data_IF_526203702157
#
_entry.id   IF_526203702157
#
_cell.length_a   1.000
_cell.length_b   1.000
_cell.length_c   1.000
_cell.angle_alpha   90.00
_cell.angle_beta   90.00
_cell.angle_gamma   90.00
#
_symmetry.space_group_name_H-M   'P 1'
#
loop_
_entity.id
_entity.type
_entity.pdbx_description
1 polymer ?
#
# COMPACT_ATOMS: atom_id res chain seq x y z
N UNK A 1 9.95 10.84 11.94
CA UNK A 1 9.83 10.01 11.18
C UNK A 1 9.49 8.42 11.15
N UNK A 2 9.05 7.13 11.47
CA UNK A 2 9.64 6.08 11.62
C UNK A 2 9.88 5.67 10.11
N UNK A 3 10.95 4.69 10.48
CA UNK A 3 11.72 3.79 9.07
C UNK A 3 10.47 3.21 7.96
N UNK A 4 9.83 2.41 8.74
CA UNK A 4 8.46 1.85 8.34
C UNK A 4 7.22 3.44 7.95
N UNK A 5 7.25 4.20 8.56
CA UNK A 5 6.48 5.02 7.87
C UNK A 5 6.80 5.47 6.76
N UNK A 6 7.84 5.65 6.59
CA UNK A 6 9.18 6.63 5.40
C UNK A 6 8.78 5.87 4.37
N UNK A 7 8.63 4.14 4.65
CA UNK A 7 8.58 3.50 3.41
C UNK A 7 7.67 3.28 2.82
N UNK A 8 6.47 3.06 3.37
CA UNK A 8 4.77 3.27 3.76
C UNK A 8 5.04 4.35 2.65
N UNK A 9 5.38 5.63 2.82
CA UNK A 9 5.20 6.49 1.85
C UNK A 9 6.02 6.66 0.40
N UNK A 10 6.69 5.77 0.45
CA UNK A 10 7.88 5.69 -0.56
C UNK A 10 6.96 4.49 -1.44
N UNK A 11 6.61 3.32 -0.97
CA UNK A 11 5.66 2.55 -1.48
C UNK A 11 4.23 2.98 -2.36
N UNK A 12 3.67 4.10 -1.33
CA UNK A 12 2.75 4.84 -2.18
C UNK A 12 2.76 5.78 -3.13
N UNK A 13 4.27 6.60 -3.23
CA UNK A 13 4.87 7.47 -4.43
C UNK A 13 4.70 6.37 -5.51
N UNK A 14 5.68 5.09 -5.35
CA UNK A 14 5.96 4.10 -6.75
C UNK A 14 4.44 4.22 -7.34
N UNK A 15 3.76 3.39 -6.42
CA UNK A 15 1.90 2.70 -7.01
C UNK A 15 1.22 4.17 -7.44
N UNK A 16 1.51 5.20 -6.96
CA UNK A 16 1.02 7.00 -7.97
C UNK A 16 1.72 6.33 -9.17
N UNK A 17 2.97 6.63 -9.59
CA UNK A 17 3.77 6.42 -10.60
C UNK A 17 3.42 5.39 -11.40
N UNK A 18 3.25 4.35 -10.87
CA UNK A 18 2.56 3.22 -11.85
C UNK A 18 1.53 3.30 -12.37
N UNK A 19 0.43 3.93 -11.53
CA UNK A 19 -1.10 4.54 -11.85
C UNK A 19 -1.15 5.12 -13.09
N UNK A 20 -0.09 6.60 -12.86
CA UNK A 20 0.10 7.59 -13.93
C UNK A 20 0.43 6.90 -15.37
N UNK A 21 1.50 5.42 -15.16
CA UNK A 21 1.98 4.91 -16.63
C UNK A 21 0.69 4.04 -16.82
N UNK A 22 0.01 3.50 -16.26
CA UNK A 22 -0.76 2.85 -16.71
C UNK A 22 -1.99 3.44 -17.62
N UNK A 23 -2.13 4.36 -16.78
CA UNK A 23 -3.59 5.78 -17.30
C UNK A 23 -2.94 6.27 -18.67
N UNK A 24 -1.55 6.88 -18.79
CA UNK A 24 -1.09 7.22 -19.86
C UNK A 24 -1.04 6.31 -21.22
N UNK A 25 -1.21 4.71 -21.00
CA UNK A 25 -1.41 4.02 -22.19
C UNK A 25 -2.76 3.89 -22.23
N UNK A 26 -3.46 3.32 -21.62
CA UNK A 26 -5.10 3.69 -21.66
C UNK A 26 -5.06 4.66 -22.75
N UNK A 27 -4.87 5.47 -22.72
CA UNK A 27 -5.55 6.79 -23.23
C UNK A 27 -4.45 6.74 -24.90
N UNK A 28 -4.32 5.82 -25.36
CA UNK A 28 -3.61 5.55 -26.66
C UNK A 28 -4.53 4.56 -27.12
N UNK A 29 -4.91 3.96 -26.33
CA UNK A 29 -5.37 2.43 -26.87
C UNK A 29 -7.17 2.76 -26.64
N UNK A 30 -7.65 2.72 -28.33
CA UNK A 30 -9.42 2.37 -28.16
C UNK A 30 -9.71 1.16 -27.85
N UNK A 31 -10.36 1.13 -26.71
CA UNK A 31 -11.87 0.11 -26.32
C UNK A 31 -11.73 -1.42 -26.59
N UNK A 32 -10.58 -1.64 -26.46
CA UNK A 32 -10.88 -3.33 -25.98
C UNK A 32 -10.64 -3.81 -24.68
N UNK A 33 -12.09 -4.32 -24.36
CA UNK A 33 -12.05 -4.81 -23.18
C UNK A 33 -10.72 -6.29 -22.49
N UNK A 34 -9.96 -6.78 -23.74
CA UNK A 34 -9.06 -7.16 -23.45
C UNK A 34 -7.40 -6.34 -23.09
N UNK A 35 -7.50 -5.16 -23.09
CA UNK A 35 -6.56 -4.38 -22.46
C UNK A 35 -5.99 -4.79 -21.43
N UNK A 36 -6.56 -4.79 -20.30
CA UNK A 36 -6.44 -4.79 -18.71
C UNK A 36 -5.44 -6.64 -18.47
N UNK A 37 -6.06 -7.47 -19.69
CA UNK A 37 -5.46 -8.78 -19.41
C UNK A 37 -4.05 -8.71 -19.98
N UNK A 38 -4.16 -8.10 -21.12
CA UNK A 38 -2.37 -8.20 -21.65
C UNK A 38 -1.92 -6.98 -21.38
N UNK A 39 -2.31 -6.26 -20.75
CA UNK A 39 -1.29 -4.62 -20.33
C UNK A 39 -0.66 -5.39 -18.90
N UNK A 40 1.03 -5.23 -19.51
CA UNK A 40 1.99 -5.76 -18.02
C UNK A 40 1.98 -4.92 -16.93
N UNK A 41 1.35 -3.56 -17.40
CA UNK A 41 1.46 -2.17 -16.42
C UNK A 41 0.15 -2.54 -15.31
N UNK A 42 -0.78 -2.81 -15.79
CA UNK A 42 -1.84 -3.53 -15.18
C UNK A 42 -1.31 -4.54 -14.30
N UNK A 43 -0.91 -5.84 -14.23
CA UNK A 43 -0.21 -6.42 -13.39
C UNK A 43 0.47 -6.12 -12.55
N UNK A 44 1.40 -5.26 -12.95
CA UNK A 44 2.54 -4.75 -12.08
C UNK A 44 1.74 -4.09 -10.93
N UNK A 45 0.60 -2.99 -11.55
CA UNK A 45 0.02 -2.02 -10.61
C UNK A 45 -0.62 -3.04 -9.40
N UNK A 46 -1.24 -3.67 -10.10
CA UNK A 46 -2.33 -4.71 -9.37
C UNK A 46 -1.32 -5.54 -8.05
N UNK A 47 -0.01 -5.96 -8.87
CA UNK A 47 1.17 -6.83 -8.04
C UNK A 47 1.35 -6.38 -7.04
N UNK A 48 2.11 -4.93 -7.28
CA UNK A 48 2.62 -4.09 -6.56
C UNK A 48 1.89 -3.12 -5.66
N UNK A 49 0.26 -3.16 -5.77
CA UNK A 49 -0.96 -2.69 -4.90
C UNK A 49 -0.71 -3.82 -3.76
N UNK A 50 -1.35 -4.99 -3.98
CA UNK A 50 -1.27 -5.98 -3.19
C UNK A 50 -0.40 -6.17 -2.09
N UNK A 51 1.28 -5.95 -2.67
CA UNK A 51 2.68 -5.71 -1.84
C UNK A 51 2.14 -4.57 -0.94
N UNK A 52 1.92 -3.92 -1.62
CA UNK A 52 1.71 -2.78 -0.36
C UNK A 52 1.18 -2.85 0.62
N UNK A 53 -0.75 -3.30 0.46
CA UNK A 53 -1.49 -3.77 1.36
C UNK A 53 -0.95 -4.73 2.32
N UNK A 54 -0.17 -5.51 1.36
CA UNK A 54 0.39 -6.81 2.58
C UNK A 54 1.34 -6.03 3.56
N UNK A 55 2.20 -4.89 2.85
CA UNK A 55 3.28 -4.48 4.30
C UNK A 55 2.43 -4.07 4.86
N UNK A 56 1.41 -3.13 4.57
CA UNK A 56 0.75 -2.69 5.92
C UNK A 56 0.06 -3.45 6.53
N UNK A 57 -0.58 -3.99 6.41
CA UNK A 57 -0.96 -5.76 7.12
C UNK A 57 -0.05 -6.37 7.94
N UNK A 58 0.67 -6.17 7.43
CA UNK A 58 2.18 -6.83 8.64
C UNK A 58 2.63 -5.87 9.57
N UNK A 59 2.51 -4.91 9.57
CA UNK A 59 3.03 -3.46 10.53
C UNK A 59 2.60 -3.88 11.49
N UNK A 60 3.41 -4.73 12.53
CA UNK A 60 3.10 -4.94 13.90
C UNK A 60 3.89 -4.42 14.82
N UNK A 61 3.64 -4.38 15.78
CA UNK A 61 4.62 -4.09 17.07
C UNK A 61 5.49 -4.74 17.61
N UNK A 62 6.48 -4.95 17.75
CA UNK A 62 7.31 -5.69 17.80
C UNK A 62 7.65 -5.85 19.44
N UNK A 63 6.56 -5.20 20.50
CA UNK A 63 6.62 -6.01 21.65
C UNK A 63 5.01 -6.22 21.84
N UNK A 64 4.17 -5.83 21.36
CA UNK A 64 2.69 -6.15 21.78
C UNK A 64 2.08 -7.16 20.84
N UNK A 65 2.71 -7.11 19.75
CA UNK A 65 2.41 -7.75 18.62
C UNK A 65 1.25 -7.19 17.66
N UNK A 66 0.67 -5.78 18.26
CA UNK A 66 -0.37 -4.97 17.44
C UNK A 66 -0.14 -4.42 16.73
N UNK A 67 -1.00 -5.05 15.47
CA UNK A 67 -1.09 -4.21 14.37
C UNK A 67 -1.51 -2.90 14.60
N UNK A 68 -0.68 -2.31 13.25
CA UNK A 68 -0.41 -0.90 13.49
C UNK A 68 -1.47 0.37 12.67
N UNK A 69 -1.63 -0.30 11.50
CA UNK A 69 -1.98 -0.08 10.15
C UNK A 69 -3.88 -0.61 10.18
N UNK A 70 -4.02 -1.90 9.44
CA UNK A 70 -5.37 -2.26 10.04
C UNK A 70 -5.89 -3.03 11.54
N UNK A 71 -6.36 -2.42 11.93
CA UNK A 71 -6.80 -2.72 13.48
C UNK A 71 -7.48 -3.68 13.50
N UNK A 72 -8.48 -3.36 12.37
CA UNK A 72 -9.67 -5.07 12.60
C UNK A 72 -9.83 -5.24 11.22
N UNK A 73 -10.89 -6.08 11.22
CA UNK A 73 -11.26 -6.33 9.42
C UNK A 73 -12.43 -5.10 9.25
N UNK A 74 -12.69 -4.38 9.80
CA UNK A 74 -13.25 -2.85 9.12
C UNK A 74 -12.78 -1.68 8.76
N UNK A 75 -12.87 -1.74 7.40
CA UNK A 75 -11.93 -0.53 6.41
C UNK A 75 -11.69 0.76 6.71
N UNK A 76 -12.87 1.20 7.63
CA UNK A 76 -12.87 2.27 8.42
C UNK A 76 -12.22 2.43 9.42
N UNK A 77 -11.60 1.32 9.76
CA UNK A 77 -10.77 1.70 11.35
C UNK A 77 -9.24 1.01 11.32
N UNK A 78 -8.52 2.51 9.67
CA UNK A 78 -7.53 2.53 8.86
C UNK A 78 -6.69 3.58 9.65
N UNK A 79 -5.94 2.97 10.56
CA UNK A 79 -5.06 4.20 10.76
C UNK A 79 -3.64 4.34 10.28
N UNK A 80 -2.78 5.78 9.83
CA UNK A 80 -1.59 5.78 9.15
C UNK A 80 -0.56 5.60 10.71
N UNK A 81 0.94 4.86 10.04
CA UNK A 81 1.28 4.12 11.62
C UNK A 81 2.10 5.39 11.43
N UNK A 82 2.21 5.78 12.87
CA UNK A 82 2.58 6.66 14.00
C UNK A 82 4.03 5.94 14.29
N UNK A 83 4.95 6.96 15.10
CA UNK A 83 6.22 6.67 15.46
C UNK A 83 5.99 5.59 16.55
N UNK A 84 4.92 5.77 17.76
CA UNK A 84 4.45 5.20 18.46
C UNK A 84 3.55 4.21 18.85
N UNK A 85 3.17 2.95 18.72
CA UNK A 85 2.38 1.89 18.67
C UNK A 85 1.49 2.27 20.03
N UNK A 86 0.24 2.14 18.98
CA UNK A 86 -1.33 2.87 19.28
C UNK A 86 -1.99 2.27 20.72
N UNK A 87 -1.07 0.85 20.72
CA UNK A 87 -1.65 0.02 22.14
C UNK A 87 -0.94 0.31 23.05
N UNK A 88 0.52 0.05 22.91
CA UNK A 88 1.42 0.27 24.36
C UNK A 88 2.25 1.77 24.36
N UNK A 89 2.19 2.32 23.64
CA UNK A 89 3.06 3.45 23.54
C UNK A 89 4.42 3.56 22.89
N UNK A 90 4.68 2.13 22.95
CA UNK A 90 6.18 1.86 22.74
C UNK A 90 6.90 2.39 21.17
N UNK A 91 8.04 3.11 21.04
CA UNK A 91 8.24 3.13 19.70
C UNK A 91 8.06 2.33 18.52
N UNK A 92 7.46 2.33 17.46
CA UNK A 92 7.55 1.38 16.60
C UNK A 92 8.68 1.20 16.09
N UNK A 93 9.91 0.66 15.33
CA UNK A 93 11.18 0.76 14.52
C UNK A 93 10.64 0.13 12.96
#
# INVERSE_FOLDING_TARGET
MNKNKKKLITLLVIQILITILHRSDIANFQGDDWFHLSNWTYWLGMSFGIYVLFFAYNLHCAKCGTRQVFRSFNALDLRWPQDNCHKCGCKVE
#
